data_IF_085142431848
#
_entry.id   IF_085142431848
#
_cell.length_a   1.000
_cell.length_b   1.000
_cell.length_c   1.000
_cell.angle_alpha   90.00
_cell.angle_beta   90.00
_cell.angle_gamma   90.00
#
_symmetry.space_group_name_H-M   'P 1'
#
loop_
_entity.id
_entity.type
_entity.pdbx_description
1 polymer ?
#
# COMPACT_ATOMS: atom_id res chain seq x y z
N UNK A 1 9.32 0.65 8.09
CA UNK A 1 7.66 1.31 8.18
C UNK A 1 7.14 1.08 9.41
N UNK A 2 6.82 0.60 10.10
CA UNK A 2 6.02 0.59 11.08
C UNK A 2 6.84 0.72 12.47
N UNK A 3 8.05 1.16 12.66
CA UNK A 3 8.78 1.81 13.87
C UNK A 3 8.41 3.02 13.04
N UNK A 4 8.94 3.46 11.96
CA UNK A 4 8.91 4.94 11.36
C UNK A 4 8.03 5.56 11.31
N UNK A 5 6.50 4.60 11.07
CA UNK A 5 5.12 5.10 11.70
C UNK A 5 4.86 5.50 12.80
N UNK A 6 4.93 4.81 14.17
CA UNK A 6 5.46 4.93 15.58
C UNK A 6 5.73 6.43 15.92
N UNK A 7 6.99 6.67 16.05
CA UNK A 7 7.80 7.88 15.94
C UNK A 7 6.95 8.56 15.23
N UNK A 8 7.18 9.00 14.01
CA UNK A 8 5.87 9.96 13.19
C UNK A 8 4.48 10.09 14.29
N UNK A 9 3.51 9.13 14.36
CA UNK A 9 2.68 10.10 15.36
C UNK A 9 3.03 10.16 16.85
N UNK A 10 4.12 9.77 17.27
CA UNK A 10 4.54 10.38 19.28
C UNK A 10 4.63 11.89 18.60
N UNK A 11 5.24 12.18 17.23
CA UNK A 11 5.17 13.37 17.47
C UNK A 11 4.39 14.25 17.35
N UNK A 12 2.92 13.68 16.76
CA UNK A 12 1.59 14.33 16.83
C UNK A 12 0.76 13.85 18.08
N UNK A 13 1.56 13.29 19.46
CA UNK A 13 1.17 13.10 20.40
C UNK A 13 0.56 14.36 21.35
N UNK A 14 1.28 16.07 20.88
CA UNK A 14 1.08 16.97 21.32
C UNK A 14 -0.50 17.51 21.13
N UNK A 15 -0.85 16.96 19.68
CA UNK A 15 -2.02 17.76 19.65
C UNK A 15 -3.65 16.98 20.34
N UNK A 16 -4.39 17.32 21.52
CA UNK A 16 -5.58 16.89 22.06
C UNK A 16 -6.45 16.38 20.98
N UNK A 17 -6.76 16.52 20.29
CA UNK A 17 -7.22 15.62 19.55
C UNK A 17 -7.07 14.76 18.90
N UNK A 18 -5.74 13.68 18.49
CA UNK A 18 -4.96 12.63 18.11
C UNK A 18 -5.35 11.77 19.02
N UNK A 19 -6.31 10.66 18.64
CA UNK A 19 -5.98 9.63 19.24
C UNK A 19 -6.14 8.04 18.45
N UNK A 20 -5.71 7.55 19.09
CA UNK A 20 -5.20 6.30 18.16
C UNK A 20 -5.73 4.92 19.22
N UNK A 21 -5.97 4.17 18.10
CA UNK A 21 -7.00 2.79 19.04
C UNK A 21 -6.46 1.71 18.11
N UNK A 22 -6.22 0.42 19.25
CA UNK A 22 -5.59 -0.89 18.47
C UNK A 22 -6.26 -2.13 18.79
N UNK A 23 -6.26 -3.11 18.17
CA UNK A 23 -6.86 -4.41 18.24
C UNK A 23 -6.47 -5.55 19.12
N UNK A 24 -5.52 -4.97 20.29
CA UNK A 24 -4.67 -5.95 20.99
C UNK A 24 -3.32 -6.39 20.22
N UNK A 25 -2.92 -5.45 19.31
CA UNK A 25 -1.19 -5.98 18.33
C UNK A 25 -0.46 -4.89 18.63
N UNK A 26 0.55 -4.94 18.19
CA UNK A 26 1.74 -3.97 18.16
C UNK A 26 2.64 -4.22 19.63
N UNK A 27 2.93 -5.30 20.36
CA UNK A 27 3.89 -5.43 21.56
C UNK A 27 5.00 -5.43 20.88
N UNK A 28 5.68 -4.79 21.75
CA UNK A 28 7.29 -3.88 21.68
C UNK A 28 7.04 -3.27 20.94
N UNK A 29 6.42 -2.14 20.12
CA UNK A 29 6.38 -1.51 19.19
C UNK A 29 5.31 0.26 19.82
N UNK A 30 4.53 -0.18 19.70
CA UNK A 30 3.06 0.62 20.76
C UNK A 30 3.67 0.96 21.64
N UNK A 31 4.27 1.08 22.57
CA UNK A 31 4.32 1.06 24.10
C UNK A 31 4.55 2.85 24.24
N UNK A 32 5.94 2.94 23.58
CA UNK A 32 6.24 4.59 23.39
C UNK A 32 5.22 5.46 23.00
N UNK A 33 4.69 5.04 21.71
CA UNK A 33 3.26 6.14 21.63
C UNK A 33 1.91 6.09 22.53
N UNK A 34 1.69 4.67 23.42
CA UNK A 34 0.72 4.38 23.86
C UNK A 34 1.40 5.68 25.84
N UNK A 35 2.44 5.32 25.93
CA UNK A 35 3.00 6.44 26.79
C UNK A 35 2.92 7.94 26.79
N UNK A 36 3.03 8.60 25.52
CA UNK A 36 2.96 9.39 25.30
C UNK A 36 1.64 9.95 24.67
N UNK A 37 0.42 9.02 24.96
CA UNK A 37 -1.01 9.41 24.21
C UNK A 37 -1.37 9.31 26.20
N UNK A 38 -1.37 8.91 26.76
CA UNK A 38 -1.91 8.25 28.13
C UNK A 38 -3.51 8.00 27.29
N UNK A 39 -4.65 8.40 28.37
CA UNK A 39 -5.59 7.79 27.87
C UNK A 39 -6.00 8.25 26.32
N UNK A 40 -5.50 8.70 25.80
CA UNK A 40 -6.13 8.81 23.93
C UNK A 40 -5.29 7.58 23.35
N UNK A 41 -4.63 6.86 23.99
CA UNK A 41 -4.34 5.13 23.45
C UNK A 41 -5.06 4.75 24.22
N UNK A 42 -6.00 4.17 23.38
CA UNK A 42 -6.99 2.85 23.51
C UNK A 42 -6.66 1.85 22.76
N UNK A 43 -6.59 0.77 23.61
CA UNK A 43 -6.47 -0.89 23.09
C UNK A 43 -8.38 -1.55 23.40
N UNK A 44 -8.56 -1.43 22.11
CA UNK A 44 -9.98 -2.20 22.12
C UNK A 44 -10.27 -3.40 22.37
N UNK A 45 -8.84 -4.13 22.41
CA UNK A 45 -9.25 -5.61 22.19
C UNK A 45 -9.16 -6.27 20.90
N UNK A 46 -9.57 -7.45 20.57
CA UNK A 46 -9.39 -8.16 19.51
C UNK A 46 -11.05 -7.98 18.81
N UNK A 47 -11.46 -6.63 18.87
CA UNK A 47 -12.71 -6.38 18.80
C UNK A 47 -13.16 -5.14 17.46
N UNK A 48 -12.23 -5.51 16.51
CA UNK A 48 -12.17 -4.51 15.40
C UNK A 48 -13.18 -3.92 14.49
N UNK A 49 -14.56 -4.45 14.55
CA UNK A 49 -15.75 -3.94 14.70
C UNK A 49 -16.23 -2.87 15.31
N UNK A 50 -15.81 -2.89 16.66
CA UNK A 50 -16.32 -2.11 17.77
C UNK A 50 -15.10 -1.25 17.88
N UNK A 51 -13.78 -1.30 17.77
CA UNK A 51 -12.92 -0.56 17.38
C UNK A 51 -13.14 0.55 16.31
N UNK A 52 -13.68 0.30 15.37
CA UNK A 52 -13.88 1.40 13.73
C UNK A 52 -15.27 1.71 14.19
N UNK A 53 -16.00 1.29 14.91
CA UNK A 53 -17.11 2.04 15.28
C UNK A 53 -17.21 3.22 16.29
N UNK A 54 -16.07 3.12 17.37
CA UNK A 54 -16.08 4.20 18.34
C UNK A 54 -14.69 4.94 17.42
N UNK A 55 -13.79 4.46 16.92
CA UNK A 55 -13.32 5.38 16.29
C UNK A 55 -14.20 6.66 15.18
N UNK A 56 -15.30 5.99 14.27
CA UNK A 56 -16.28 6.45 14.00
C UNK A 56 -16.90 7.51 14.34
N UNK A 57 -17.65 7.59 15.91
CA UNK A 57 -17.93 8.01 16.52
C UNK A 57 -16.91 9.40 17.10
N UNK A 58 -15.91 8.83 17.43
CA UNK A 58 -14.55 10.00 17.67
C UNK A 58 -14.59 11.11 16.68
N UNK A 59 -14.24 10.82 15.62
CA UNK A 59 -14.04 11.58 14.56
C UNK A 59 -15.61 12.25 14.36
N UNK A 60 -16.21 11.61 14.53
CA UNK A 60 -17.80 12.46 14.28
C UNK A 60 -17.74 13.81 15.62
N UNK A 61 -17.04 13.24 16.28
CA UNK A 61 -16.73 14.49 17.41
C UNK A 61 -15.57 15.68 16.98
N UNK A 62 -15.21 15.43 16.11
CA UNK A 62 -14.18 16.05 15.83
C UNK A 62 -12.26 16.05 16.52
N UNK A 63 -12.40 14.56 16.54
CA UNK A 63 -11.21 14.20 17.26
C UNK A 63 -10.58 13.57 15.82
N UNK A 64 -9.19 13.38 15.88
CA UNK A 64 -8.27 12.78 14.42
C UNK A 64 -7.92 11.35 15.24
N UNK A 65 -8.88 10.67 14.60
CA UNK A 65 -9.03 8.70 14.69
C UNK A 65 -8.38 8.04 14.12
N UNK A 66 -6.93 7.81 14.62
CA UNK A 66 -6.20 6.47 14.00
C UNK A 66 -6.29 4.96 14.07
N UNK A 67 -6.62 4.15 13.68
CA UNK A 67 -6.94 2.56 14.28
C UNK A 67 -5.74 1.85 13.42
N UNK A 68 -5.53 0.92 13.82
CA UNK A 68 -3.83 0.33 13.96
C UNK A 68 -4.73 -1.33 14.11
N UNK A 69 -4.01 -2.46 13.07
CA UNK A 69 -4.07 -3.34 13.22
C UNK A 69 -3.92 -4.37 12.07
N UNK A 70 -3.21 -6.07 12.37
CA UNK A 70 -3.00 -6.45 10.80
C UNK A 70 -3.84 -6.48 9.71
N UNK A 71 -3.52 -6.43 8.72
CA UNK A 71 -4.13 -5.44 7.85
C UNK A 71 -5.55 -6.41 7.49
N UNK A 72 -4.98 -7.57 7.08
CA UNK A 72 -6.61 -8.60 7.14
C UNK A 72 -7.32 -8.16 8.80
N UNK A 73 -7.35 -7.59 9.25
CA UNK A 73 -8.74 -7.45 10.57
C UNK A 73 -8.96 -6.30 10.15
N UNK A 74 -7.54 -5.16 10.04
CA UNK A 74 -8.43 -3.36 9.97
C UNK A 74 -9.24 -3.50 8.72
N UNK A 75 -8.98 -4.24 7.67
CA UNK A 75 -9.97 -3.78 6.43
C UNK A 75 -11.12 -5.12 6.09
N UNK A 76 -11.23 -6.18 6.78
CA UNK A 76 -12.08 -7.26 6.62
C UNK A 76 -13.33 -7.71 7.49
N UNK A 77 -12.65 -7.53 8.88
CA UNK A 77 -13.63 -7.73 9.90
C UNK A 77 -14.49 -6.67 9.98
N UNK A 78 -14.27 -5.40 10.12
CA UNK A 78 -15.03 -4.39 10.01
C UNK A 78 -14.84 -3.68 8.99
N UNK A 79 -15.22 -4.79 8.11
CA UNK A 79 -15.81 -3.92 6.48
C UNK A 79 -16.88 -3.11 6.29
N UNK A 80 -17.97 -3.54 7.45
CA UNK A 80 -19.33 -3.62 7.61
C UNK A 80 -19.30 -1.70 7.89
N UNK A 81 -18.68 -1.98 9.02
CA UNK A 81 -18.70 -0.62 9.87
C UNK A 81 -17.54 0.38 9.36
N UNK A 82 -16.99 0.19 8.10
CA UNK A 82 -16.18 0.67 7.20
C UNK A 82 -16.72 1.73 6.23
N UNK A 83 -17.83 1.08 5.77
CA UNK A 83 -18.72 1.14 4.62
C UNK A 83 -19.91 2.02 5.20
N UNK A 84 -20.41 1.32 6.14
CA UNK A 84 -21.47 2.23 6.64
C UNK A 84 -21.38 3.52 7.63
N UNK A 85 -20.38 3.35 8.57
CA UNK A 85 -19.58 4.69 9.65
C UNK A 85 -18.41 5.52 9.41
N UNK A 86 -17.70 5.22 8.67
CA UNK A 86 -16.59 6.19 7.68
C UNK A 86 -17.40 6.25 6.85
N UNK A 87 -17.41 5.40 5.42
CA UNK A 87 -16.99 5.95 4.00
C UNK A 87 -18.59 6.99 3.58
N UNK A 88 -19.75 6.13 3.83
CA UNK A 88 -20.59 6.48 4.07
C UNK A 88 -21.02 8.06 4.30
N UNK A 89 -20.72 8.16 5.81
CA UNK A 89 -20.90 9.83 6.14
C UNK A 89 -19.68 10.55 6.09
N UNK A 90 -18.53 9.85 5.53
CA UNK A 90 -17.33 10.73 4.98
C UNK A 90 -16.17 11.44 6.00
N UNK A 91 -16.77 10.33 6.84
CA UNK A 91 -15.37 10.51 8.67
C UNK A 91 -14.16 10.28 8.12
N UNK A 92 -13.24 11.06 8.13
CA UNK A 92 -11.72 10.90 8.06
C UNK A 92 -11.20 9.86 8.86
N UNK A 93 -11.07 8.48 9.09
CA UNK A 93 -10.56 8.00 10.37
C UNK A 93 -9.70 7.25 9.66
N UNK A 94 -8.40 7.25 9.84
CA UNK A 94 -7.29 7.00 9.67
C UNK A 94 -6.98 5.25 9.83
N UNK A 95 -7.06 4.38 8.89
CA UNK A 95 -6.94 2.69 9.08
C UNK A 95 -5.51 2.46 8.23
N UNK A 96 -5.05 2.06 9.61
CA UNK A 96 -3.20 1.32 9.69
C UNK A 96 -3.70 -0.23 9.58
N UNK A 97 -3.07 -0.29 7.68
CA UNK A 97 -3.30 -2.16 8.05
C UNK A 97 -1.40 -2.44 8.15
N UNK A 98 -1.15 -2.88 8.89
CA UNK A 98 0.52 -3.74 9.40
C UNK A 98 0.35 -5.10 8.52
N UNK A 99 1.03 -5.16 7.46
CA UNK A 99 1.47 -6.59 7.16
C UNK A 99 1.04 -6.51 5.72
N UNK A 100 0.66 -5.42 4.41
CA UNK A 100 -0.18 -6.09 3.55
C UNK A 100 0.30 -7.09 2.46
N UNK A 101 -0.63 -7.55 1.62
CA UNK A 101 -0.09 -8.68 0.72
C UNK A 101 0.40 -10.26 1.45
N UNK A 102 1.65 -10.46 1.13
CA UNK A 102 2.02 -11.77 2.01
C UNK A 102 3.18 -11.63 3.24
N UNK A 103 2.91 -10.70 3.99
CA UNK A 103 3.83 -10.16 4.75
C UNK A 103 4.06 -11.04 5.63
N UNK A 104 2.70 -11.57 6.44
CA UNK A 104 2.87 -12.71 7.45
C UNK A 104 2.62 -13.67 6.86
N UNK A 105 3.13 -14.32 5.66
CA UNK A 105 3.04 -15.25 5.18
C UNK A 105 3.59 -16.87 5.71
N UNK A 106 4.17 -16.59 6.94
CA UNK A 106 4.40 -17.53 8.06
C UNK A 106 3.31 -17.69 8.86
N UNK A 107 2.48 -16.92 8.99
CA UNK A 107 1.22 -17.34 9.70
C UNK A 107 0.05 -17.47 8.85
N UNK A 108 0.28 -17.90 8.02
CA UNK A 108 -0.68 -18.21 6.62
C UNK A 108 -2.08 -17.70 6.31
N UNK A 109 -3.06 -17.82 5.56
CA UNK A 109 -3.99 -17.18 4.42
C UNK A 109 -4.52 -16.61 5.42
N UNK A 110 -4.92 -16.90 6.90
CA UNK A 110 -5.81 -15.72 7.51
C UNK A 110 -5.23 -14.77 7.86
N UNK A 111 -3.44 -14.23 7.75
CA UNK A 111 -2.94 -13.21 8.03
C UNK A 111 -2.59 -13.05 6.46
N UNK A 112 -2.43 -12.62 5.44
CA UNK A 112 -2.86 -12.71 4.15
C UNK A 112 -3.53 -11.18 3.52
N UNK A 113 -2.92 -10.50 3.44
CA UNK A 113 -3.97 -9.04 3.12
C UNK A 113 -3.57 -8.78 1.50
N UNK A 114 -4.23 -9.96 0.53
CA UNK A 114 -3.99 -9.76 -0.95
C UNK A 114 -5.62 -9.08 -1.82
N UNK A 115 -6.02 -8.41 -0.65
CA UNK A 115 -7.45 -8.24 -1.28
C UNK A 115 -7.64 -6.44 -0.82
N UNK A 116 -7.05 -6.34 -0.04
CA UNK A 116 -7.00 -5.31 0.98
C UNK A 116 -7.87 -3.62 0.45
N UNK A 117 -6.94 -3.14 -0.42
CA UNK A 117 -7.07 -1.94 -1.21
C UNK A 117 -7.86 -2.28 -2.22
N UNK A 118 -7.87 -3.61 -3.01
CA UNK A 118 -9.23 -3.45 -3.80
C UNK A 118 -10.67 -3.77 -3.15
N UNK A 119 -11.02 -4.01 -2.39
CA UNK A 119 -11.91 -4.61 -1.36
C UNK A 119 -12.46 -2.94 -0.81
N UNK A 120 -11.46 -2.12 0.02
CA UNK A 120 -11.75 -0.85 0.72
C UNK A 120 -12.03 0.51 -0.92
N UNK A 121 -11.23 0.43 -1.58
CA UNK A 121 -11.73 1.25 -2.84
C UNK A 121 -13.03 1.16 -3.92
N UNK A 122 -13.27 -0.24 -3.60
CA UNK A 122 -14.93 -0.24 -3.96
C UNK A 122 -15.80 1.18 -3.24
N UNK A 123 -15.64 1.35 -2.26
CA UNK A 123 -15.83 2.53 -1.49
C UNK A 123 -15.68 3.71 -1.72
N UNK A 124 -16.54 4.91 -2.44
CA UNK A 124 -16.01 6.09 -3.13
C UNK A 124 -15.09 7.01 -2.58
N UNK A 125 -15.38 7.30 -1.25
CA UNK A 125 -14.93 8.27 -0.15
C UNK A 125 -13.82 7.34 0.15
N UNK A 126 -13.31 6.22 0.27
CA UNK A 126 -11.99 5.46 0.80
C UNK A 126 -10.79 6.14 -0.50
N UNK A 127 -9.69 6.07 0.19
CA UNK A 127 -8.36 6.61 -0.28
C UNK A 127 -7.50 5.36 0.21
N UNK A 128 -6.11 5.10 -0.40
CA UNK A 128 -5.50 4.01 0.08
C UNK A 128 -3.85 4.67 0.17
N UNK A 129 -2.98 4.73 1.18
CA UNK A 129 -1.46 4.83 0.68
C UNK A 129 -0.87 3.71 1.10
N UNK A 130 -0.10 3.59 -0.03
CA UNK A 130 0.75 2.13 -0.24
C UNK A 130 2.61 2.57 -0.41
N UNK A 131 2.90 3.42 1.04
CA UNK A 131 4.30 3.89 0.82
C UNK A 131 5.20 2.77 0.55
N UNK A 132 6.22 2.88 -0.48
CA UNK A 132 7.45 2.28 -1.14
C UNK A 132 8.47 2.15 -0.20
N UNK A 133 8.88 3.40 0.53
CA UNK A 133 9.90 3.32 1.50
C UNK A 133 9.36 3.85 2.89
N UNK A 134 10.39 3.55 3.81
CA UNK A 134 10.35 4.14 5.21
C UNK A 134 10.36 6.06 5.17
N UNK A 135 11.07 6.55 4.15
CA UNK A 135 11.04 7.77 3.78
C UNK A 135 10.13 8.32 3.75
N UNK A 136 8.82 7.59 2.73
CA UNK A 136 7.66 8.09 2.53
C UNK A 136 6.94 8.59 3.58
N UNK A 137 7.14 7.90 5.04
CA UNK A 137 6.11 7.97 5.69
C UNK A 137 6.22 9.24 6.95
N UNK A 138 6.76 10.10 6.57
CA UNK A 138 6.78 11.66 7.17
C UNK A 138 5.46 12.36 6.33
N UNK A 139 5.91 12.15 4.37
CA UNK A 139 4.55 12.39 3.93
C UNK A 139 3.11 11.80 4.23
N UNK A 140 3.15 10.42 3.84
CA UNK A 140 1.94 10.12 4.30
C UNK A 140 1.18 10.21 5.57
N UNK A 141 1.85 10.33 6.33
CA UNK A 141 1.22 10.69 7.66
C UNK A 141 0.81 11.96 7.61
N UNK A 142 1.58 12.72 6.80
CA UNK A 142 1.19 14.32 6.77
C UNK A 142 -0.07 14.19 6.15
N UNK A 143 -0.01 14.06 4.75
CA UNK A 143 -1.36 13.47 4.31
C UNK A 143 -2.59 12.90 4.63
N UNK A 144 -2.14 11.77 4.67
CA UNK A 144 -3.77 10.79 5.85
C UNK A 144 -4.25 11.98 7.02
N UNK A 145 -3.12 13.08 7.50
CA UNK A 145 -3.54 13.19 9.22
C UNK A 145 -4.05 14.59 8.83
N UNK A 146 -4.54 15.04 6.97
CA UNK A 146 -5.02 16.60 6.62
C UNK A 146 -6.23 15.71 5.92
N UNK A 147 -6.38 14.67 5.91
CA UNK A 147 -7.53 13.96 5.09
C UNK A 147 -8.84 14.27 5.58
N UNK A 148 -9.96 15.03 4.68
CA UNK A 148 -11.49 15.11 4.94
C UNK A 148 -11.68 14.24 4.70
N UNK A 149 -11.42 12.79 4.42
CA UNK A 149 -12.52 11.35 4.19
C UNK A 149 -11.36 10.29 4.43
N UNK A 150 -11.91 9.00 4.78
CA UNK A 150 -11.43 8.06 5.37
C UNK A 150 -10.09 7.59 4.46
N UNK A 151 -9.30 6.91 5.27
CA UNK A 151 -7.81 6.70 4.47
C UNK A 151 -7.84 5.15 5.20
N UNK A 152 -6.63 4.18 4.08
CA UNK A 152 -6.12 3.38 4.42
C UNK A 152 -4.87 3.55 4.13
N UNK A 153 -3.86 2.75 5.06
CA UNK A 153 -2.26 2.97 5.23
C UNK A 153 -2.02 1.30 4.93
N UNK A 154 -1.45 1.13 4.09
CA UNK A 154 -1.20 -0.13 4.14
C UNK A 154 0.60 -0.42 4.32
N UNK A 155 1.26 -0.90 4.98
CA UNK A 155 2.39 -0.93 5.59
C UNK A 155 2.93 -2.28 5.67
N UNK A 156 4.23 -2.26 4.71
CA UNK A 156 5.06 -3.18 4.09
C UNK A 156 6.61 -2.89 4.66
N UNK A 157 7.23 -3.39 3.93
CA UNK A 157 8.79 -3.46 4.19
C UNK A 157 9.43 -2.61 3.62
N UNK A 158 10.31 -1.93 4.00
CA UNK A 158 11.62 -0.92 2.96
C UNK A 158 12.04 -1.99 2.56
N UNK A 159 12.52 -2.61 1.18
CA UNK A 159 13.44 -3.22 0.82
C UNK A 159 14.08 -3.36 0.02
N UNK A 160 14.56 -2.18 -0.33
CA UNK A 160 15.57 -1.29 -1.47
C UNK A 160 16.71 -1.19 -0.61
N UNK A 161 17.90 -1.59 -1.57
CA UNK A 161 19.65 -1.29 -1.23
C UNK A 161 19.81 0.04 -0.35
N UNK A 162 20.96 0.07 0.47
CA UNK A 162 20.90 1.09 1.23
C UNK A 162 21.63 1.83 0.66
N UNK A 163 21.92 1.85 -0.71
CA UNK A 163 22.82 2.62 -1.17
C UNK A 163 22.09 3.18 -2.86
N UNK A 164 20.75 3.08 -2.33
CA UNK A 164 19.47 3.60 -3.65
C UNK A 164 18.96 4.83 -2.06
N UNK A 165 18.80 5.70 -3.20
CA UNK A 165 18.74 7.15 -2.52
C UNK A 165 17.69 7.41 -3.04
N UNK A 166 16.14 7.13 -2.09
CA UNK A 166 14.69 7.35 -3.14
C UNK A 166 14.77 8.88 -3.95
N UNK A 167 13.96 9.06 -4.76
CA UNK A 167 13.28 10.27 -5.03
C UNK A 167 12.39 10.81 -4.34
N UNK A 168 11.98 11.86 -4.09
CA UNK A 168 11.14 12.67 -3.72
C UNK A 168 10.28 11.98 -3.72
N UNK A 169 9.03 11.71 -2.51
CA UNK A 169 7.39 11.34 -2.23
C UNK A 169 7.06 12.21 -3.59
N UNK A 170 6.35 11.09 -4.55
CA UNK A 170 4.94 11.30 -5.01
C UNK A 170 3.92 10.25 -4.81
N UNK A 171 3.10 10.92 -5.84
CA UNK A 171 2.14 9.32 -5.65
C UNK A 171 2.94 8.52 -6.88
N UNK A 172 3.01 9.17 -7.71
CA UNK A 172 3.93 7.80 -8.85
C UNK A 172 5.44 8.88 -9.19
N UNK A 173 6.40 7.77 -9.16
CA UNK A 173 8.10 8.15 -9.10
C UNK A 173 8.84 6.99 -10.04
N UNK A 174 9.37 7.68 -11.35
CA UNK A 174 10.03 7.01 -11.66
C UNK A 174 12.03 6.49 -10.77
N UNK A 175 11.69 5.61 -10.57
CA UNK A 175 13.25 4.82 -9.37
C UNK A 175 14.13 4.49 -10.66
N UNK A 176 14.08 3.93 -11.79
CA UNK A 176 14.95 3.46 -12.40
C UNK A 176 14.83 3.92 -13.79
N UNK A 177 15.62 4.01 -14.51
CA UNK A 177 15.98 4.36 -16.24
C UNK A 177 16.58 3.37 -17.04
N UNK A 178 16.37 3.45 -18.11
CA UNK A 178 16.79 2.71 -18.91
C UNK A 178 16.14 2.44 -20.47
N UNK A 179 16.45 1.76 -21.48
CA UNK A 179 16.06 1.06 -22.66
C UNK A 179 14.96 0.06 -22.57
N UNK A 180 15.11 -0.42 -21.52
CA UNK A 180 13.76 -1.62 -21.41
C UNK A 180 12.48 -1.19 -21.22
N UNK A 181 11.56 -2.21 -21.16
CA UNK A 181 10.16 -2.20 -20.83
C UNK A 181 9.88 -1.04 -19.50
N UNK A 182 8.79 -0.94 -19.97
CA UNK A 182 7.90 0.04 -18.64
C UNK A 182 7.34 -0.85 -18.10
N UNK A 183 7.63 -0.86 -16.26
CA UNK A 183 7.30 -1.45 -15.16
C UNK A 183 6.68 -0.49 -14.17
N UNK A 184 5.24 -1.08 -14.08
CA UNK A 184 4.57 -0.26 -12.90
C UNK A 184 4.46 -1.04 -11.85
N UNK A 185 5.17 -0.87 -10.16
CA UNK A 185 4.62 -1.38 -9.39
C UNK A 185 4.08 -0.93 -7.98
N UNK A 186 3.13 -1.46 -7.55
CA UNK A 186 2.35 -0.74 -6.13
C UNK A 186 3.36 -0.82 -5.39
N UNK A 187 3.37 -0.05 -4.54
CA UNK A 187 3.81 0.21 -3.03
C UNK A 187 4.97 -0.33 -3.12
N UNK A 188 5.57 -1.31 -1.88
CA UNK A 188 7.07 -1.39 -1.54
C UNK A 188 7.70 -2.95 -2.34
N UNK A 189 6.74 -3.50 -2.82
CA UNK A 189 7.27 -4.25 -3.65
C UNK A 189 8.10 -4.29 -5.22
N UNK A 190 8.29 -3.04 -5.31
CA UNK A 190 9.12 -1.67 -5.84
C UNK A 190 10.46 -1.46 -5.36
N UNK A 191 10.96 -1.74 -4.47
CA UNK A 191 12.26 -1.95 -3.56
C UNK A 191 12.80 -3.45 -3.88
N UNK A 192 11.95 -4.17 -4.09
CA UNK A 192 12.61 -5.29 -4.10
C UNK A 192 13.27 -6.07 -5.19
N UNK A 193 12.98 -4.83 -6.43
CA UNK A 193 13.70 -4.96 -7.65
C UNK A 193 14.92 -4.11 -7.87
N UNK A 194 15.23 -3.49 -7.15
CA UNK A 194 16.35 -1.90 -7.36
C UNK A 194 17.87 -2.88 -7.44
N UNK A 195 17.89 -4.09 -6.45
CA UNK A 195 19.22 -4.50 -6.69
C UNK A 195 19.11 -5.25 -7.46
N UNK A 196 18.36 -6.03 -8.73
CA UNK A 196 19.07 -6.89 -9.63
C UNK A 196 18.88 -5.50 -10.46
N UNK A 197 17.74 -5.04 -10.77
CA UNK A 197 17.83 -4.09 -12.12
C UNK A 197 19.29 -3.04 -12.23
N UNK A 198 19.61 -2.59 -11.26
CA UNK A 198 21.12 -2.38 -10.74
C UNK A 198 22.18 -2.79 -11.49
N UNK A 199 22.23 -4.40 -11.40
CA UNK A 199 23.24 -5.16 -12.57
C UNK A 199 23.10 -5.49 -13.67
N UNK A 200 21.70 -4.44 -14.38
CA UNK A 200 21.41 -4.94 -15.67
C UNK A 200 22.23 -3.81 -17.02
N UNK A 201 22.85 -3.97 -17.44
CA UNK A 201 23.15 -2.56 -18.85
C UNK A 201 21.94 -1.62 -18.89
N UNK A 202 22.15 -0.51 -19.22
CA UNK A 202 21.20 0.66 -19.58
C UNK A 202 20.17 0.28 -20.14
N UNK A 203 20.57 -0.05 -21.38
CA UNK A 203 20.07 -1.02 -22.58
C UNK A 203 19.05 -1.54 -22.47
N UNK A 204 19.07 -2.42 -21.69
CA UNK A 204 17.95 -3.69 -20.93
C UNK A 204 17.43 -3.17 -20.03
N UNK A 205 17.58 -2.45 -19.39
CA UNK A 205 17.13 -2.00 -17.79
C UNK A 205 15.90 -1.78 -17.90
N UNK A 206 14.92 -2.03 -17.18
CA UNK A 206 13.20 -1.86 -17.16
C UNK A 206 13.33 -0.17 -16.70
N UNK A 207 12.39 0.73 -17.52
CA UNK A 207 11.88 1.77 -16.56
C UNK A 207 10.90 1.85 -15.31
N UNK A 208 11.35 1.60 -14.29
CA UNK A 208 10.40 0.91 -13.36
C UNK A 208 10.12 2.32 -12.50
N UNK A 209 8.85 2.30 -12.34
CA UNK A 209 7.38 3.36 -11.95
C UNK A 209 7.34 2.61 -11.06
N UNK A 210 6.56 3.65 -9.55
CA UNK A 210 6.32 3.39 -8.57
C UNK A 210 5.15 3.99 -8.00
N UNK A 211 3.88 3.09 -7.60
CA UNK A 211 2.35 4.18 -7.23
C UNK A 211 2.57 3.47 -6.00
N UNK A 212 2.16 5.42 -5.05
CA UNK A 212 2.28 5.09 -3.93
C UNK A 212 0.72 5.67 -3.36
N UNK A 213 0.16 5.86 -4.04
CA UNK A 213 -1.67 6.59 -3.63
C UNK A 213 -2.54 6.20 -5.06
N UNK A 214 -3.98 5.38 -4.24
CA UNK A 214 -4.91 5.05 -5.26
C UNK A 214 -6.31 5.63 -4.53
N UNK A 215 -7.04 5.82 -5.10
CA UNK A 215 -7.46 5.24 -6.58
C UNK A 215 -6.87 5.78 -7.89
N UNK A 216 -6.51 5.42 -8.66
CA UNK A 216 -5.84 6.38 -10.08
C UNK A 216 -6.80 7.31 -10.25
N UNK A 217 -8.20 7.46 -10.45
CA UNK A 217 -8.61 8.69 -10.44
C UNK A 217 -8.81 9.88 -9.92
N UNK A 218 -8.43 9.75 -8.87
CA UNK A 218 -7.37 10.75 -7.75
C UNK A 218 -6.40 11.20 -7.86
N UNK A 219 -5.66 10.37 -8.23
CA UNK A 219 -4.11 10.34 -8.56
C UNK A 219 -3.59 9.44 -9.93
N UNK A 220 -4.11 10.02 -11.16
CA UNK A 220 -3.41 9.81 -12.86
C UNK A 220 -2.08 9.86 -12.78
N UNK A 221 -1.81 8.75 -13.34
CA UNK A 221 -0.32 8.78 -14.14
C UNK A 221 0.21 9.83 -14.39
N UNK A 222 1.36 10.61 -14.20
CA UNK A 222 1.99 11.22 -14.88
C UNK A 222 2.12 11.23 -16.37
N UNK A 223 2.16 12.37 -17.10
CA UNK A 223 2.43 12.65 -19.04
C UNK A 223 3.76 11.60 -18.75
N UNK A 224 5.33 12.24 -18.59
CA UNK A 224 5.83 11.06 -18.24
C UNK A 224 5.95 9.58 -18.90
N UNK A 225 5.09 9.12 -17.74
CA UNK A 225 4.69 7.94 -17.77
C UNK A 225 3.88 7.10 -18.71
N UNK A 226 2.74 8.25 -18.96
CA UNK A 226 1.91 7.97 -20.24
C UNK A 226 3.04 8.03 -21.84
N UNK A 227 3.81 9.00 -21.83
CA UNK A 227 4.27 9.10 -22.90
C UNK A 227 5.29 7.89 -23.17
N UNK A 228 5.97 7.67 -21.95
CA UNK A 228 7.13 6.00 -22.08
C UNK A 228 6.06 4.92 -22.06
N UNK A 229 4.95 4.78 -21.87
CA UNK A 229 4.13 3.53 -22.26
C UNK A 229 3.88 3.82 -23.68
N UNK A 230 3.33 4.95 -24.39
CA UNK A 230 2.42 5.06 -25.38
C UNK A 230 3.62 4.89 -26.79
N UNK A 231 5.16 5.39 -26.26
CA UNK A 231 6.33 5.13 -26.97
C UNK A 231 6.64 3.85 -26.85
N UNK A 232 6.78 2.77 -25.66
CA UNK A 232 7.05 1.28 -26.16
C UNK A 232 6.05 0.89 -26.76
N UNK A 233 4.48 1.16 -26.33
CA UNK A 233 3.68 0.25 -27.00
C UNK A 233 2.92 -1.30 -25.96
N UNK A 234 3.81 -0.82 -24.37
CA UNK A 234 3.99 -2.34 -23.58
C UNK A 234 3.94 -1.67 -22.38
N UNK A 235 3.43 -2.31 -21.43
CA UNK A 235 3.49 -2.11 -19.32
C UNK A 235 3.17 -3.70 -19.41
N UNK A 236 3.93 -3.27 -18.27
CA UNK A 236 4.07 -4.62 -16.72
C UNK A 236 3.64 -3.95 -15.63
N UNK A 237 2.26 -4.15 -15.26
CA UNK A 237 1.67 -4.07 -13.93
C UNK A 237 2.14 -4.90 -13.09
N UNK A 238 3.04 -4.29 -11.64
CA UNK A 238 3.22 -5.60 -11.16
C UNK A 238 2.00 -5.02 -9.41
N UNK A 239 1.74 -5.99 -9.17
CA UNK A 239 1.34 -5.91 -7.07
C UNK A 239 1.18 -7.20 -6.60
N UNK A 240 1.38 -6.72 -5.29
CA UNK A 240 1.32 -8.01 -4.06
C UNK A 240 -0.31 -8.08 -3.36
N UNK A 241 -1.49 -7.98 -4.53
CA UNK A 241 -2.48 -7.65 -4.36
C UNK A 241 -3.11 -9.17 -5.80
N UNK A 242 -4.19 -9.61 -5.52
CA UNK A 242 -4.85 -10.50 -6.38
C UNK A 242 -5.63 -9.46 -7.53
N UNK A 243 -5.93 -10.00 -8.82
CA UNK A 243 -6.43 -9.14 -10.08
C UNK A 243 -7.31 -8.46 -9.72
N UNK A 244 -8.46 -8.85 -9.13
CA UNK A 244 -9.94 -8.79 -8.74
C UNK A 244 -9.54 -7.29 -8.27
N UNK A 245 -10.05 -6.18 -8.69
CA UNK A 245 -10.07 -4.94 -7.76
C UNK A 245 -8.88 -4.26 -7.28
N UNK A 246 -7.46 -4.89 -7.62
CA UNK A 246 -6.13 -4.53 -8.44
C UNK A 246 -5.51 -3.49 -8.77
N UNK A 247 -4.35 -2.81 -8.50
CA UNK A 247 -3.96 -1.36 -9.20
C UNK A 247 -3.86 -1.71 -10.71
N UNK A 248 -3.59 -3.02 -11.36
CA UNK A 248 -3.23 -3.17 -12.21
C UNK A 248 -4.55 -3.47 -13.56
N UNK A 249 -5.60 -3.57 -12.73
CA UNK A 249 -7.00 -3.77 -13.63
C UNK A 249 -6.98 -1.88 -14.00
N UNK A 250 -7.19 -1.23 -12.87
CA UNK A 250 -7.49 0.08 -13.10
C UNK A 250 -6.34 0.50 -13.77
N UNK A 251 -5.20 0.40 -13.97
CA UNK A 251 -4.46 1.27 -14.67
C UNK A 251 -4.58 0.60 -16.40
N UNK A 252 -4.53 -0.31 -16.53
CA UNK A 252 -5.17 -0.80 -17.88
C UNK A 252 -6.61 -0.30 -18.23
N UNK A 253 -7.63 -0.17 -17.35
CA UNK A 253 -9.14 0.71 -17.46
C UNK A 253 -8.68 2.41 -18.06
N UNK A 254 -7.44 2.86 -17.43
CA UNK A 254 -7.25 4.03 -17.65
C UNK A 254 -6.65 4.10 -18.74
N UNK A 255 -5.75 3.61 -19.13
CA UNK A 255 -4.87 3.88 -20.32
C UNK A 255 -5.61 3.43 -21.44
N UNK A 256 -6.84 2.60 -21.64
CA UNK A 256 -7.89 2.81 -22.35
C UNK A 256 -8.74 3.94 -22.59
N UNK A 257 -9.19 4.10 -21.54
CA UNK A 257 -9.94 5.42 -21.47
C UNK A 257 -9.41 6.82 -21.67
N UNK A 258 -7.71 6.45 -21.48
CA UNK A 258 -6.83 8.25 -22.45
C UNK A 258 -6.73 7.74 -23.70
N UNK A 259 -7.07 6.76 -24.58
CA UNK A 259 -6.72 6.58 -25.44
C UNK A 259 -5.30 5.83 -25.73
N UNK A 260 -4.54 5.21 -24.61
CA UNK A 260 -3.32 4.69 -25.25
C UNK A 260 -3.63 3.58 -26.04
N UNK A 261 -2.59 3.51 -26.92
CA UNK A 261 -2.50 2.44 -27.89
C UNK A 261 -1.33 1.54 -27.34
N UNK A 262 -1.69 0.06 -26.77
CA UNK A 262 -1.16 -0.77 -26.11
C UNK A 262 -0.84 -2.44 -27.20
N UNK A 263 0.05 -2.67 -27.62
CA UNK A 263 0.59 -4.39 -28.09
C UNK A 263 0.71 -4.78 -26.72
N UNK A 264 0.66 -4.93 -25.93
CA UNK A 264 0.63 -6.16 -24.61
C UNK A 264 0.61 -5.61 -23.11
N UNK A 265 -0.17 -5.77 -22.59
CA UNK A 265 -0.21 -5.93 -20.68
C UNK A 265 0.24 -6.98 -20.17
N UNK A 266 0.81 -6.91 -19.54
CA UNK A 266 1.39 -8.27 -19.00
C UNK A 266 0.86 -7.10 -17.35
N UNK A 267 0.02 -8.16 -16.30
CA UNK A 267 -0.14 -8.21 -14.92
C UNK A 267 0.52 -9.15 -14.19
N UNK A 268 1.23 -8.79 -13.09
CA UNK A 268 1.99 -9.39 -11.91
C UNK A 268 1.30 -9.47 -10.74
N UNK A 269 0.39 -10.43 -10.51
CA UNK A 269 -0.50 -10.37 -9.42
C UNK A 269 -0.20 -11.39 -8.45
N UNK A 270 -0.09 -11.34 -6.99
CA UNK A 270 -1.02 -12.49 -6.41
C UNK A 270 -2.02 -13.25 -6.48
N UNK A 271 -1.63 -14.70 -7.04
CA UNK A 271 -2.63 -15.51 -7.63
C UNK A 271 -3.71 -16.08 -6.79
N UNK A 272 -3.25 -16.21 -5.57
CA UNK A 272 -3.96 -16.79 -4.51
C UNK A 272 -3.74 -17.03 -2.78
N UNK A 273 -4.84 -17.15 -2.27
CA UNK A 273 -4.39 -17.68 -0.71
C UNK A 273 -3.55 -19.14 -0.79
N UNK A 274 -2.28 -18.96 -0.31
CA UNK A 274 -1.50 -21.03 -0.24
C UNK A 274 -2.11 -21.48 0.96
N UNK A 275 -3.13 -22.06 0.95
CA UNK A 275 -3.36 -22.92 1.86
C UNK A 275 -2.95 -24.09 1.80
N UNK A 276 -2.40 -24.68 3.00
CA UNK A 276 -1.54 -25.65 3.51
C UNK A 276 0.20 -24.97 2.57
N UNK A 277 0.26 -23.83 2.45
CA UNK A 277 1.57 -23.55 2.41
C UNK A 277 2.44 -22.11 2.75
N UNK A 278 3.06 -22.68 4.11
CA UNK A 278 3.63 -21.82 4.65
C UNK A 278 4.53 -21.25 4.43
N UNK A 279 5.57 -19.78 4.79
CA UNK A 279 6.90 -19.82 4.10
C UNK A 279 6.71 -18.00 3.92
N UNK A 280 8.02 -17.43 4.31
CA UNK A 280 8.71 -16.52 4.04
C UNK A 280 7.77 -15.48 2.97
N UNK A 281 7.05 -13.99 3.11
CA UNK A 281 7.06 -13.56 2.27
C UNK A 281 7.71 -12.97 0.83
N UNK A 282 8.85 -13.61 0.45
CA UNK A 282 9.59 -13.87 -0.21
C UNK A 282 9.35 -14.95 -1.37
N UNK A 283 9.07 -16.45 -0.35
CA UNK A 283 8.26 -17.99 -0.78
C UNK A 283 7.42 -17.14 -1.59
N UNK A 284 6.32 -16.62 -0.94
CA UNK A 284 5.02 -16.42 -1.31
C UNK A 284 4.74 -15.61 -2.82
N UNK A 285 5.79 -14.41 -2.77
CA UNK A 285 5.68 -14.13 -3.84
C UNK A 285 6.57 -15.06 -4.91
N UNK A 286 7.62 -15.77 -5.42
CA UNK A 286 8.11 -16.50 -6.11
C UNK A 286 6.80 -17.57 -7.04
N UNK A 287 6.30 -18.00 -5.65
CA UNK A 287 4.57 -18.82 -6.05
C UNK A 287 3.99 -18.20 -6.71
N UNK A 288 3.74 -16.57 -6.82
CA UNK A 288 3.04 -15.70 -7.79
C UNK A 288 3.59 -15.16 -8.79
N UNK A 289 5.31 -15.41 -8.89
CA UNK A 289 6.18 -14.95 -9.95
C UNK A 289 6.44 -13.70 -10.00
N UNK A 290 6.09 -12.81 -8.30
CA UNK A 290 6.36 -11.84 -7.81
C UNK A 290 7.60 -11.55 -7.50
N UNK A 291 8.71 -12.81 -7.73
CA UNK A 291 10.15 -12.22 -7.86
C UNK A 291 11.22 -11.72 -8.44
N UNK A 292 11.93 -11.50 -8.47
CA UNK A 292 12.96 -10.59 -9.56
C UNK A 292 13.37 -11.18 -10.48
N UNK A 293 13.74 -12.72 -10.82
CA UNK A 293 13.75 -13.60 -11.81
C UNK A 293 12.15 -13.39 -12.32
N UNK A 294 11.24 -13.45 -12.00
CA UNK A 294 9.76 -13.59 -12.92
C UNK A 294 9.82 -12.08 -13.84
N UNK A 295 10.10 -11.10 -12.69
CA UNK A 295 9.95 -10.00 -13.27
C UNK A 295 11.07 -9.48 -14.45
N UNK A 296 11.94 -10.18 -14.35
CA UNK A 296 13.03 -9.80 -15.76
C UNK A 296 13.02 -10.36 -16.74
N UNK A 297 12.58 -11.94 -16.80
CA UNK A 297 11.76 -12.88 -17.60
C UNK A 297 10.69 -12.16 -19.01
N UNK A 298 9.78 -11.33 -18.03
CA UNK A 298 8.29 -10.66 -18.49
C UNK A 298 8.86 -9.56 -19.38
N UNK A 299 9.69 -8.84 -18.61
CA UNK A 299 10.54 -7.18 -19.27
C UNK A 299 11.14 -7.88 -20.10
N UNK A 300 12.12 -8.72 -20.43
CA UNK A 300 12.80 -8.67 -21.67
C UNK A 300 12.01 -9.26 -22.93
N UNK A 301 11.07 -10.37 -22.77
CA UNK A 301 10.04 -10.42 -23.48
C UNK A 301 8.89 -9.19 -24.06
N UNK A 302 9.00 -8.10 -23.39
CA UNK A 302 7.96 -7.05 -24.15
C UNK A 302 8.21 -6.10 -24.59
#
# INVERSE_FOLDING_TARGET
>A
MRQRLCELLIERANDPKFVFLTGDVGFGLLEPLRDALGERFINAGVAEQNMVGVAAGMSAKGLEAWVYSIAPFVYARPFEQIRNDLAFHGLPVKLVGNGGGYAYGMQGPTHHAIEDYGVLLTLPTMSAFIPVFDADLGVVVDRAGSSSTPVYIRLGRDERPESFDPPTYAPWRQLTDGGGSVVVVAGPLAGTYLADLATLPEVDRPKLWAVSELPIERNPPPADLLDQIEASGAVVAVEEHVRQGGFGVDLLAHLIDTGITLRAFQHLHARQHNYGRYGSQSYLRRLSGLDPTSLLAIATDC
#
